data_IF_069910886448
#
_entry.id   IF_069910886448
#
_cell.length_a   1.000
_cell.length_b   1.000
_cell.length_c   1.000
_cell.angle_alpha   90.00
_cell.angle_beta   90.00
_cell.angle_gamma   90.00
#
_symmetry.space_group_name_H-M   'P 1'
#
loop_
_entity.id
_entity.type
_entity.pdbx_description
1 polymer ?
#
# COMPACT_ATOMS: atom_id res chain seq x y z
N UNK A 1 43.67 70.35 18.54
CA UNK A 1 42.47 69.92 19.34
C UNK A 1 41.72 68.50 19.47
N UNK A 2 41.65 67.58 20.18
CA UNK A 2 40.47 66.43 19.77
C UNK A 2 39.56 66.86 20.74
N UNK A 3 38.38 66.69 19.78
CA UNK A 3 36.95 66.55 20.63
C UNK A 3 36.34 65.15 21.28
N UNK A 4 35.94 64.94 22.03
CA UNK A 4 36.13 64.09 23.36
C UNK A 4 34.36 63.35 22.74
N UNK A 5 34.46 62.16 22.95
CA UNK A 5 32.98 61.30 22.27
C UNK A 5 32.40 61.11 23.69
N UNK A 6 31.12 61.42 23.37
CA UNK A 6 30.66 61.11 24.66
C UNK A 6 30.04 59.53 24.55
N UNK A 7 29.41 59.03 25.78
CA UNK A 7 29.38 57.62 25.98
C UNK A 7 27.57 56.95 25.46
N UNK A 8 26.92 56.19 24.81
CA UNK A 8 25.70 55.89 25.03
C UNK A 8 25.32 55.11 25.95
N UNK A 9 23.77 55.32 26.54
CA UNK A 9 23.36 54.46 27.52
C UNK A 9 23.02 53.06 26.87
N UNK A 10 22.77 52.11 27.73
CA UNK A 10 22.21 50.88 27.42
C UNK A 10 20.92 50.94 27.09
N UNK A 11 20.39 50.21 26.02
CA UNK A 11 18.78 50.26 25.92
C UNK A 11 18.32 48.46 26.90
N UNK A 12 17.42 48.30 27.21
CA UNK A 12 17.44 47.09 27.78
C UNK A 12 16.16 46.45 26.59
N UNK A 13 16.13 45.54 26.36
CA UNK A 13 15.32 44.36 25.38
C UNK A 13 14.40 44.22 26.40
N UNK A 14 13.09 44.09 25.19
CA UNK A 14 11.69 43.94 25.95
C UNK A 14 11.42 42.63 26.89
N UNK A 15 10.83 42.31 28.25
CA UNK A 15 10.77 41.60 29.42
C UNK A 15 10.21 39.87 28.35
N UNK A 16 9.64 40.25 27.57
CA UNK A 16 9.50 38.54 26.55
C UNK A 16 10.35 38.21 26.27
N UNK A 17 11.03 38.70 25.72
CA UNK A 17 12.18 38.09 25.09
C UNK A 17 13.58 37.79 26.04
N UNK A 18 13.64 38.75 27.33
CA UNK A 18 14.48 38.26 28.40
C UNK A 18 13.59 37.03 29.10
N UNK A 19 12.59 36.65 29.33
CA UNK A 19 11.74 35.50 29.68
C UNK A 19 12.31 34.36 29.01
N UNK A 20 12.08 34.44 27.29
CA UNK A 20 12.24 33.30 26.38
C UNK A 20 14.00 32.98 26.71
N UNK A 21 14.90 33.64 27.18
CA UNK A 21 16.16 33.96 27.21
C UNK A 21 16.78 32.95 28.46
N UNK A 22 15.74 33.42 29.29
CA UNK A 22 16.00 32.57 30.56
C UNK A 22 15.53 30.82 30.80
N UNK A 23 14.42 31.18 30.11
CA UNK A 23 13.93 29.35 30.29
C UNK A 23 14.60 29.21 29.11
N UNK A 24 15.46 29.18 28.13
CA UNK A 24 16.33 28.55 27.26
C UNK A 24 17.64 28.09 28.45
N UNK A 25 18.03 29.20 29.21
CA UNK A 25 19.44 29.33 29.62
C UNK A 25 19.00 27.75 30.83
N UNK A 26 17.90 28.13 31.36
CA UNK A 26 17.30 27.29 32.69
C UNK A 26 17.20 25.52 31.64
N UNK A 27 16.42 25.48 30.53
CA UNK A 27 16.82 23.97 29.78
C UNK A 27 17.67 23.54 29.64
N UNK A 28 18.67 24.17 29.54
CA UNK A 28 20.27 23.79 28.45
C UNK A 28 21.52 24.40 29.04
N UNK A 29 21.45 25.08 29.96
CA UNK A 29 22.90 25.64 30.19
C UNK A 29 23.12 26.86 29.73
N UNK A 30 24.33 27.67 30.41
CA UNK A 30 24.92 28.58 29.19
C UNK A 30 26.31 28.16 28.72
N UNK A 31 25.54 28.00 27.16
CA UNK A 31 27.10 27.52 26.18
C UNK A 31 27.78 28.80 26.12
N UNK A 32 29.08 28.62 26.62
CA UNK A 32 30.15 29.51 26.35
C UNK A 32 30.43 29.63 24.67
N UNK A 33 30.76 30.68 24.00
CA UNK A 33 30.68 30.86 22.43
C UNK A 33 32.74 31.03 22.51
N UNK A 34 33.08 30.54 21.94
CA UNK A 34 34.69 30.36 21.84
C UNK A 34 35.16 31.67 21.36
N UNK A 35 36.16 31.82 22.05
CA UNK A 35 37.06 33.54 22.02
C UNK A 35 38.15 33.43 20.85
N UNK A 36 37.78 34.60 20.02
CA UNK A 36 38.89 34.52 19.02
C UNK A 36 40.18 35.31 19.73
N UNK A 37 41.54 34.76 19.59
CA UNK A 37 42.35 35.35 20.35
C UNK A 37 43.65 35.65 19.10
N UNK A 38 44.75 36.53 19.68
CA UNK A 38 45.47 37.01 18.38
C UNK A 38 47.26 36.83 18.58
N UNK A 39 47.24 36.44 17.43
CA UNK A 39 48.94 35.63 17.51
C UNK A 39 49.85 36.94 18.02
N UNK A 40 50.68 36.41 18.69
CA UNK A 40 52.49 36.60 18.63
C UNK A 40 53.31 35.42 19.09
N UNK A 41 54.29 35.66 17.87
CA UNK A 41 55.40 34.96 17.58
C UNK A 41 56.32 34.47 18.81
N UNK A 42 56.56 33.09 19.09
CA UNK A 42 58.35 32.67 18.86
C UNK A 42 58.53 30.90 19.51
N UNK A 43 59.44 30.43 18.83
CA UNK A 43 59.67 29.39 18.55
C UNK A 43 59.89 28.03 18.83
N UNK A 44 59.19 26.72 18.53
CA UNK A 44 59.97 25.23 18.54
C UNK A 44 59.17 24.29 19.59
N UNK A 45 58.31 24.02 19.48
CA UNK A 45 58.52 22.81 19.66
C UNK A 45 57.15 21.75 18.67
N UNK A 46 56.73 20.69 17.99
CA UNK A 46 55.94 20.44 16.65
C UNK A 46 55.09 19.41 17.04
N UNK A 47 54.17 19.76 17.74
CA UNK A 47 52.98 18.74 17.47
C UNK A 47 51.37 19.42 17.51
N UNK A 48 51.21 19.97 16.06
CA UNK A 48 49.79 20.51 15.75
C UNK A 48 49.17 19.36 15.23
N UNK A 49 48.09 18.81 15.54
CA UNK A 49 47.24 18.06 15.37
C UNK A 49 46.96 18.05 13.55
N UNK A 50 47.51 17.23 12.37
CA UNK A 50 47.77 17.65 11.24
C UNK A 50 46.20 18.06 10.91
N UNK A 51 45.52 18.66 10.02
CA UNK A 51 44.47 18.62 9.44
C UNK A 51 44.30 17.20 9.33
N UNK A 52 44.81 16.08 8.60
CA UNK A 52 44.81 15.02 8.28
C UNK A 52 44.08 14.18 9.29
N UNK A 53 44.61 14.53 10.60
CA UNK A 53 43.96 13.97 11.97
C UNK A 53 42.25 14.02 11.83
N UNK A 54 41.68 15.43 11.83
CA UNK A 54 40.20 16.09 11.54
C UNK A 54 39.80 14.88 10.00
N UNK A 55 40.18 14.92 9.02
CA UNK A 55 39.44 14.04 7.79
C UNK A 55 39.86 12.62 8.40
N UNK A 56 40.47 12.22 9.18
CA UNK A 56 40.60 10.84 9.28
C UNK A 56 39.88 10.79 9.94
N UNK A 57 39.22 10.93 11.58
CA UNK A 57 38.43 11.17 12.25
C UNK A 57 37.04 11.30 11.96
N UNK A 58 36.82 12.37 10.95
CA UNK A 58 35.53 12.38 9.90
C UNK A 58 35.17 10.74 9.38
N UNK A 59 36.24 11.03 8.91
CA UNK A 59 36.15 9.33 7.69
C UNK A 59 36.11 8.41 8.61
N UNK A 60 36.28 7.84 9.92
CA UNK A 60 36.02 6.90 11.25
C UNK A 60 34.90 7.21 11.65
N UNK A 61 34.20 8.27 11.93
CA UNK A 61 33.13 8.66 11.96
C UNK A 61 31.93 8.35 11.19
N UNK A 62 31.94 8.82 9.79
CA UNK A 62 31.63 8.35 8.39
C UNK A 62 31.34 6.72 8.49
N UNK A 63 32.51 6.08 9.20
CA UNK A 63 33.10 4.55 8.45
C UNK A 63 31.90 4.02 9.77
N UNK A 64 32.46 4.28 10.37
CA UNK A 64 31.32 3.98 12.29
C UNK A 64 29.90 4.38 11.89
N UNK A 65 29.54 5.49 11.49
CA UNK A 65 27.58 5.35 10.84
C UNK A 65 27.59 4.34 10.11
N UNK A 66 28.26 3.97 9.19
CA UNK A 66 28.25 3.09 7.55
C UNK A 66 28.06 1.24 8.67
N UNK A 67 28.96 1.44 9.83
CA UNK A 67 28.75 0.37 10.30
C UNK A 67 27.85 -0.24 11.28
N UNK A 68 27.61 0.63 11.50
CA UNK A 68 25.71 1.08 12.61
C UNK A 68 24.63 0.75 11.72
N UNK A 69 24.60 1.23 10.83
CA UNK A 69 23.32 1.20 9.78
C UNK A 69 23.44 -0.21 9.08
N UNK A 70 24.67 -0.84 8.79
CA UNK A 70 24.90 -2.27 8.72
C UNK A 70 24.21 -3.00 9.33
N UNK A 71 25.03 -2.79 10.66
CA UNK A 71 24.38 -3.73 11.80
C UNK A 71 22.85 -3.43 12.04
N UNK A 72 22.24 -2.51 12.20
CA UNK A 72 20.74 -2.11 12.16
C UNK A 72 19.88 -2.88 10.78
N UNK A 73 20.86 -2.89 10.21
CA UNK A 73 19.87 -4.07 9.02
C UNK A 73 20.24 -5.39 8.92
N UNK A 74 21.17 -5.68 9.62
CA UNK A 74 21.38 -7.03 9.83
C UNK A 74 20.77 -7.57 11.46
N UNK A 75 20.49 -6.57 12.31
CA UNK A 75 19.96 -7.10 13.25
C UNK A 75 18.18 -6.97 13.73
N UNK A 76 17.39 -6.60 12.44
CA UNK A 76 15.95 -6.59 12.20
C UNK A 76 15.49 -6.45 13.36
N UNK A 77 15.86 -5.24 14.12
CA UNK A 77 14.78 -4.88 15.42
C UNK A 77 14.41 -3.51 14.53
N UNK A 78 13.90 -3.23 13.59
CA UNK A 78 12.71 -2.12 13.46
C UNK A 78 11.25 -2.83 13.15
N UNK A 79 10.40 -3.33 13.65
CA UNK A 79 9.19 -3.69 13.31
C UNK A 79 8.61 -2.46 12.82
N UNK A 80 8.59 -1.64 11.79
CA UNK A 80 7.55 -0.67 11.51
C UNK A 80 8.37 -0.50 10.19
N UNK A 81 7.23 -0.49 9.05
CA UNK A 81 7.58 -0.52 7.50
C UNK A 81 7.64 1.19 7.20
N UNK A 82 8.49 2.04 7.41
CA UNK A 82 8.62 3.44 7.13
C UNK A 82 9.61 3.36 6.04
N UNK A 83 8.96 4.03 4.77
CA UNK A 83 9.29 4.24 3.23
C UNK A 83 10.80 5.26 3.43
N UNK A 84 11.55 4.30 3.15
CA UNK A 84 13.24 5.52 2.46
C UNK A 84 12.75 5.97 0.98
N UNK A 85 12.99 7.23 1.01
CA UNK A 85 12.66 7.91 -0.29
C UNK A 85 14.21 7.93 -1.09
N UNK A 86 14.31 7.50 -2.42
CA UNK A 86 15.51 7.60 -3.10
C UNK A 86 15.68 8.89 -3.25
N UNK A 87 17.36 9.08 -2.92
CA UNK A 87 17.69 10.38 -3.38
C UNK A 87 17.64 11.06 -4.64
N UNK A 88 16.77 11.86 -5.30
CA UNK A 88 16.91 12.64 -6.55
C UNK A 88 17.98 13.59 -6.56
N UNK A 89 18.69 13.85 -7.41
CA UNK A 89 19.96 14.81 -7.95
C UNK A 89 19.50 16.10 -8.24
N UNK A 90 20.44 16.95 -7.23
CA UNK A 90 20.35 18.63 -6.75
C UNK A 90 19.80 19.63 -8.38
N UNK A 91 18.77 19.94 -8.68
CA UNK A 91 19.39 21.22 -9.79
C UNK A 91 19.90 22.65 -9.05
N UNK A 92 20.35 22.70 -10.02
CA UNK A 92 21.73 24.01 -10.65
C UNK A 92 20.40 25.70 -9.94
N UNK A 93 20.95 26.29 -8.96
CA UNK A 93 20.22 27.91 -8.87
C UNK A 93 20.94 28.90 -9.74
N UNK A 94 20.31 29.42 -10.68
CA UNK A 94 20.29 30.33 -11.26
C UNK A 94 18.96 31.41 -10.90
N UNK A 95 18.94 32.71 -10.86
CA UNK A 95 17.74 33.57 -10.67
C UNK A 95 16.81 34.11 -11.87
N UNK A 96 15.45 34.01 -11.56
CA UNK A 96 14.90 34.51 -12.53
C UNK A 96 14.39 36.02 -13.04
N UNK A 97 14.63 36.62 -14.17
CA UNK A 97 14.08 37.43 -15.03
C UNK A 97 13.03 37.60 -15.69
N UNK A 98 11.93 38.43 -15.25
CA UNK A 98 10.54 38.45 -15.43
C UNK A 98 10.52 39.24 -16.98
N UNK A 99 10.14 38.90 -17.90
CA UNK A 99 10.04 39.81 -19.20
C UNK A 99 9.06 38.80 -19.54
N UNK A 100 7.51 40.02 -20.17
CA UNK A 100 6.27 39.62 -20.87
C UNK A 100 6.27 39.25 -22.32
N UNK A 101 5.04 38.04 -22.01
CA UNK A 101 4.49 37.83 -23.30
C UNK A 101 4.93 38.07 -24.78
N UNK A 102 4.50 36.84 -25.27
CA UNK A 102 4.11 36.90 -26.32
C UNK A 102 3.66 34.97 -26.54
N UNK A 103 2.98 35.03 -27.19
CA UNK A 103 1.91 33.81 -28.27
C UNK A 103 2.58 32.43 -28.56
N UNK A 104 2.23 31.17 -28.20
CA UNK A 104 2.06 30.21 -29.46
C UNK A 104 2.96 29.27 -28.88
N UNK A 105 1.42 27.95 -28.82
CA UNK A 105 2.50 26.81 -28.65
C UNK A 105 2.29 26.33 -27.25
N UNK A 106 1.33 25.63 -26.76
CA UNK A 106 1.12 24.92 -25.89
C UNK A 106 1.20 23.13 -26.53
N UNK A 107 1.56 22.37 -26.89
CA UNK A 107 2.07 21.29 -26.94
C UNK A 107 1.09 20.16 -25.89
N UNK A 108 -0.17 20.54 -26.27
CA UNK A 108 -0.45 19.34 -24.90
C UNK A 108 -0.18 18.59 -25.48
N UNK A 109 0.51 17.52 -24.63
CA UNK A 109 0.27 16.68 -24.34
C UNK A 109 -1.09 15.45 -24.68
N UNK A 110 -1.64 14.94 -25.34
CA UNK A 110 -2.66 14.26 -26.54
C UNK A 110 -2.48 13.19 -25.46
N UNK A 111 -3.09 13.38 -24.40
CA UNK A 111 -3.54 12.24 -23.66
C UNK A 111 -4.20 11.27 -24.41
N UNK A 112 -3.94 10.38 -25.46
CA UNK A 112 -4.39 9.83 -26.14
C UNK A 112 -5.52 8.87 -25.80
N UNK A 113 -7.00 9.61 -25.99
CA UNK A 113 -8.12 8.76 -25.34
C UNK A 113 -8.57 7.85 -26.59
N UNK A 114 -8.15 6.77 -25.66
CA UNK A 114 -8.30 5.21 -26.36
C UNK A 114 -9.99 5.35 -26.28
N UNK A 115 -10.98 5.67 -27.57
CA UNK A 115 -12.02 5.04 -27.35
C UNK A 115 -12.54 4.10 -26.55
N UNK A 116 -13.54 4.34 -25.43
CA UNK A 116 -14.60 3.70 -24.71
C UNK A 116 -14.94 2.83 -25.93
N UNK A 117 -14.38 1.61 -26.15
CA UNK A 117 -14.70 0.66 -27.13
C UNK A 117 -16.06 0.06 -26.56
N UNK A 118 -16.58 0.30 -26.38
CA UNK A 118 -17.97 -0.83 -26.23
C UNK A 118 -17.94 -2.02 -27.01
N UNK A 119 -17.78 -2.99 -25.93
CA UNK A 119 -17.19 -3.96 -26.87
C UNK A 119 -16.08 -5.17 -26.04
N UNK A 120 -15.65 -5.21 -25.19
CA UNK A 120 -15.06 -5.34 -24.34
C UNK A 120 -15.51 -6.62 -23.74
N UNK A 121 -16.32 -7.45 -24.05
CA UNK A 121 -16.86 -8.77 -22.96
C UNK A 121 -15.80 -9.03 -22.04
N UNK A 122 -16.61 -8.79 -20.93
CA UNK A 122 -15.65 -9.03 -19.75
C UNK A 122 -14.69 -10.74 -19.59
N UNK A 123 -13.66 -11.01 -20.03
CA UNK A 123 -13.23 -11.90 -19.72
C UNK A 123 -13.73 -12.55 -18.05
N UNK A 124 -14.28 -12.78 -18.17
CA UNK A 124 -15.14 -13.65 -16.71
C UNK A 124 -13.91 -14.74 -16.66
N UNK A 125 -12.87 -14.61 -15.58
CA UNK A 125 -12.55 -15.75 -14.71
C UNK A 125 -13.84 -16.46 -14.35
N UNK A 126 -13.61 -17.45 -15.37
CA UNK A 126 -14.51 -18.79 -14.91
C UNK A 126 -13.64 -19.76 -13.65
N UNK A 127 -14.26 -19.30 -12.41
CA UNK A 127 -14.67 -20.11 -11.22
C UNK A 127 -15.08 -20.77 -11.60
N UNK A 128 -15.17 -22.27 -10.89
CA UNK A 128 -15.63 -23.62 -10.88
C UNK A 128 -16.78 -23.57 -9.72
N UNK A 129 -18.08 -23.58 -10.93
CA UNK A 129 -19.09 -23.73 -9.29
C UNK A 129 -18.56 -24.75 -8.46
N UNK A 130 -18.20 -25.56 -8.07
CA UNK A 130 -17.29 -26.41 -7.05
C UNK A 130 -16.00 -25.90 -6.26
N UNK A 131 -15.52 -24.48 -6.66
CA UNK A 131 -14.91 -23.77 -5.95
C UNK A 131 -15.71 -22.76 -5.15
N UNK A 132 -16.78 -22.41 -5.57
CA UNK A 132 -17.83 -21.41 -4.57
C UNK A 132 -18.28 -22.29 -3.35
N UNK A 133 -18.60 -23.89 -3.40
CA UNK A 133 -19.54 -24.70 -2.68
C UNK A 133 -18.07 -25.09 -1.70
N UNK A 134 -17.03 -24.93 -2.28
CA UNK A 134 -16.19 -25.51 -1.29
C UNK A 134 -14.98 -24.47 -0.22
N UNK A 135 -15.10 -23.02 -0.95
CA UNK A 135 -15.30 -22.01 0.02
C UNK A 135 -16.44 -21.42 0.58
N UNK A 136 -17.55 -21.94 0.59
CA UNK A 136 -18.49 -21.66 1.41
C UNK A 136 -18.28 -22.76 2.83
N UNK A 137 -18.06 -23.65 2.57
CA UNK A 137 -17.84 -24.95 3.57
C UNK A 137 -16.24 -24.68 4.38
N UNK A 138 -15.42 -23.67 3.44
CA UNK A 138 -13.98 -23.17 4.47
C UNK A 138 -14.22 -22.42 5.34
N UNK A 139 -14.96 -21.06 4.91
CA UNK A 139 -15.59 -20.04 5.65
C UNK A 139 -16.51 -20.49 6.46
N UNK A 140 -17.36 -21.22 6.64
CA UNK A 140 -18.45 -21.87 7.97
C UNK A 140 -17.66 -22.18 8.63
N UNK A 141 -16.17 -23.26 8.52
CA UNK A 141 -15.83 -23.35 9.73
C UNK A 141 -14.86 -22.41 10.04
N UNK A 142 -15.12 -21.25 9.76
CA UNK A 142 -13.97 -20.07 10.60
C UNK A 142 -14.88 -19.02 10.71
N UNK A 143 -15.59 -19.51 11.97
CA UNK A 143 -16.48 -18.10 12.86
C UNK A 143 -16.72 -17.18 12.19
N UNK A 144 -16.79 -17.31 10.76
CA UNK A 144 -17.72 -16.73 9.95
C UNK A 144 -19.21 -16.84 9.77
N UNK A 145 -19.97 -16.58 10.29
CA UNK A 145 -21.48 -16.71 10.11
C UNK A 145 -22.03 -16.26 8.92
N UNK A 146 -22.16 -16.89 8.72
CA UNK A 146 -22.92 -16.32 7.06
C UNK A 146 -24.40 -16.11 7.66
N UNK A 147 -24.64 -14.81 7.09
CA UNK A 147 -25.88 -14.00 7.52
C UNK A 147 -26.79 -14.30 6.23
N UNK A 148 -28.02 -15.51 6.61
CA UNK A 148 -29.27 -15.65 6.12
C UNK A 148 -29.22 -17.09 5.33
N UNK A 149 -29.84 -17.82 5.96
CA UNK A 149 -30.96 -18.82 5.83
C UNK A 149 -31.09 -19.66 6.98
N UNK A 150 -31.84 -19.04 8.01
CA UNK A 150 -33.02 -20.05 8.73
C UNK A 150 -34.15 -19.52 8.45
N UNK A 151 -35.18 -20.48 8.05
CA UNK A 151 -36.74 -20.31 8.37
C UNK A 151 -37.29 -20.38 9.60
N UNK A 152 -38.04 -19.10 10.09
CA UNK A 152 -38.86 -19.26 11.16
C UNK A 152 -39.14 -18.02 11.24
N UNK A 153 -40.52 -18.02 11.36
CA UNK A 153 -41.35 -16.47 11.33
C UNK A 153 -41.12 -15.95 12.72
N UNK A 154 -40.20 -15.18 13.31
CA UNK A 154 -40.89 -14.31 14.39
C UNK A 154 -40.27 -12.65 14.56
N UNK A 155 -41.61 -11.67 14.21
CA UNK A 155 -41.03 -10.42 14.06
C UNK A 155 -40.27 -9.36 14.76
N UNK A 156 -38.85 -9.35 14.95
CA UNK A 156 -37.95 -9.01 15.24
C UNK A 156 -36.88 -8.37 14.56
N UNK A 157 -36.68 -6.69 14.46
CA UNK A 157 -34.86 -6.91 14.17
C UNK A 157 -34.19 -6.74 14.12
N UNK A 158 -32.97 -7.44 13.46
CA UNK A 158 -32.21 -8.49 13.69
C UNK A 158 -30.91 -7.45 14.52
N UNK A 159 -30.72 -7.34 15.24
CA UNK A 159 -29.86 -6.58 16.26
C UNK A 159 -28.44 -7.17 15.56
N UNK A 160 -27.97 -6.10 15.83
CA UNK A 160 -26.23 -6.01 15.32
C UNK A 160 -25.04 -6.21 16.36
N UNK A 161 -24.17 -6.14 16.17
CA UNK A 161 -23.13 -6.61 17.06
C UNK A 161 -22.83 -4.83 17.70
N UNK A 162 -23.37 -4.39 17.19
CA UNK A 162 -23.65 -2.57 18.08
C UNK A 162 -24.67 -2.66 19.29
N UNK A 163 -25.48 -3.19 18.73
CA UNK A 163 -26.87 -3.44 19.71
C UNK A 163 -26.51 -4.62 21.02
N UNK A 164 -25.79 -5.51 20.31
CA UNK A 164 -25.77 -6.81 22.20
C UNK A 164 -24.10 -6.23 22.61
N UNK A 165 -23.26 -4.94 22.28
CA UNK A 165 -22.67 -4.16 22.94
C UNK A 165 -23.26 -3.18 23.96
N UNK A 166 -24.43 -2.44 23.24
CA UNK A 166 -24.79 -1.36 24.01
C UNK A 166 -26.05 -2.33 24.68
N UNK A 167 -26.22 -3.36 24.64
CA UNK A 167 -27.61 -3.79 26.06
C UNK A 167 -26.58 -4.70 26.91
N UNK A 168 -25.29 -5.01 26.89
CA UNK A 168 -24.13 -5.43 27.84
C UNK A 168 -23.67 -4.51 28.35
N UNK A 169 -23.82 -3.05 27.79
CA UNK A 169 -22.69 -1.39 28.59
C UNK A 169 -24.04 -1.20 30.05
N UNK A 170 -25.51 -1.42 29.33
CA UNK A 170 -26.46 -0.72 30.11
C UNK A 170 -27.24 -1.50 31.34
N UNK A 171 -26.14 -2.65 31.55
CA UNK A 171 -26.21 -3.19 33.00
C UNK A 171 -25.18 -3.16 34.37
N UNK A 172 -24.02 -1.74 33.66
CA UNK A 172 -23.05 -1.39 34.70
C UNK A 172 -22.82 0.26 35.11
N UNK A 173 -23.92 0.36 36.14
CA UNK A 173 -24.17 1.37 36.86
C UNK A 173 -22.51 2.02 37.90
N UNK A 174 -22.69 3.14 38.07
CA UNK A 174 -22.03 3.96 38.97
C UNK A 174 -20.89 4.74 38.36
N UNK A 175 -20.82 6.16 37.84
CA UNK A 175 -20.22 7.50 38.75
C UNK A 175 -19.15 7.96 37.99
N UNK A 176 -19.97 8.96 37.32
CA UNK A 176 -18.74 10.49 37.56
C UNK A 176 -18.02 11.13 36.49
N UNK A 177 -18.21 11.81 35.16
CA UNK A 177 -17.85 13.21 35.54
C UNK A 177 -16.39 13.23 34.36
N UNK A 178 -16.57 13.47 32.95
CA UNK A 178 -16.33 14.11 31.78
C UNK A 178 -17.12 13.97 30.86
N UNK A 179 -17.75 15.11 30.43
CA UNK A 179 -18.58 15.37 29.12
C UNK A 179 -17.59 15.25 27.92
N UNK A 180 -17.01 13.93 27.42
CA UNK A 180 -16.48 14.07 25.80
C UNK A 180 -17.76 13.01 25.58
N UNK A 181 -18.83 13.35 25.04
CA UNK A 181 -19.50 12.82 23.77
C UNK A 181 -18.61 11.89 22.90
N UNK A 182 -19.12 10.98 22.43
CA UNK A 182 -18.67 10.32 21.85
C UNK A 182 -19.20 10.51 20.26
N UNK A 183 -18.85 11.35 20.07
CA UNK A 183 -19.81 12.01 18.51
C UNK A 183 -18.90 11.52 17.49
N UNK A 184 -19.37 9.94 17.05
CA UNK A 184 -19.18 9.58 15.32
C UNK A 184 -17.93 9.83 14.88
N UNK A 185 -17.48 9.90 13.13
CA UNK A 185 -16.72 10.45 12.95
C UNK A 185 -16.47 11.80 13.06
N UNK A 186 -14.78 12.35 12.87
CA UNK A 186 -15.15 13.81 13.35
C UNK A 186 -15.81 14.44 12.15
N UNK A 187 -16.49 15.57 12.27
CA UNK A 187 -17.23 16.40 11.84
C UNK A 187 -16.40 17.06 10.61
N UNK A 188 -16.31 16.75 9.40
CA UNK A 188 -15.20 17.25 8.32
C UNK A 188 -14.85 18.45 8.22
N UNK A 189 -16.58 19.37 8.64
CA UNK A 189 -16.55 20.78 8.82
C UNK A 189 -15.79 21.51 9.96
N UNK A 190 -15.52 21.35 10.95
CA UNK A 190 -14.89 21.75 12.16
C UNK A 190 -13.82 22.25 12.07
N UNK A 191 -13.57 23.47 11.60
CA UNK A 191 -12.17 24.60 11.58
C UNK A 191 -12.06 24.82 9.87
N UNK A 192 -13.27 24.61 9.50
CA UNK A 192 -13.00 25.15 7.87
C UNK A 192 -14.02 26.80 8.00
N UNK A 193 -13.13 27.01 6.75
CA UNK A 193 -14.05 28.36 6.50
C UNK A 193 -15.32 28.09 5.68
N UNK A 194 -16.54 28.90 6.46
CA UNK A 194 -17.52 28.73 5.76
C UNK A 194 -18.18 28.55 3.98
N UNK A 195 -16.84 29.98 3.17
CA UNK A 195 -17.09 29.79 1.96
C UNK A 195 -16.36 28.58 1.42
N UNK A 196 -14.98 27.74 1.77
CA UNK A 196 -14.51 26.73 1.30
C UNK A 196 -15.42 25.44 1.64
N UNK A 197 -16.29 25.51 2.56
CA UNK A 197 -17.49 24.38 2.78
C UNK A 197 -18.64 24.63 1.73
N UNK A 198 -18.74 25.68 1.60
CA UNK A 198 -20.22 26.07 0.33
C UNK A 198 -19.43 25.63 -0.52
N UNK A 199 -18.03 25.95 -1.45
CA UNK A 199 -17.58 25.38 -2.60
C UNK A 199 -17.20 24.29 -2.65
N UNK A 200 -17.04 23.66 -2.23
CA UNK A 200 -16.54 21.94 -2.05
C UNK A 200 -18.23 21.26 -1.94
N UNK A 201 -18.78 21.75 -1.17
CA UNK A 201 -20.13 21.06 -1.28
C UNK A 201 -20.82 21.40 -2.32
N UNK A 202 -20.89 22.47 -3.00
CA UNK A 202 -21.19 22.67 -4.36
C UNK A 202 -21.00 22.13 -5.64
N UNK A 203 -19.73 21.54 -5.68
CA UNK A 203 -19.00 20.58 -6.28
C UNK A 203 -19.18 19.15 -6.37
N UNK A 204 -19.53 18.85 -4.49
CA UNK A 204 -20.31 17.16 -4.57
C UNK A 204 -21.68 17.42 -5.11
N UNK A 205 -22.43 18.20 -5.16
CA UNK A 205 -23.08 18.43 -5.99
C UNK A 205 -23.66 18.42 -7.58
N UNK A 206 -21.97 18.86 -7.71
CA UNK A 206 -21.72 18.76 -9.85
C UNK A 206 -21.66 17.28 -9.46
N UNK A 207 -20.88 16.76 -9.01
CA UNK A 207 -20.03 15.33 -9.17
C UNK A 207 -20.97 14.41 -8.94
N UNK A 208 -22.24 14.59 -8.42
CA UNK A 208 -23.22 13.52 -8.35
C UNK A 208 -24.37 13.49 -9.57
N UNK A 209 -24.08 14.30 -10.29
CA UNK A 209 -24.63 14.10 -11.71
C UNK A 209 -23.83 14.00 -13.23
N UNK A 210 -22.67 14.08 -12.83
CA UNK A 210 -21.84 14.31 -13.90
C UNK A 210 -21.29 12.91 -14.77
N UNK A 211 -21.61 12.96 -16.17
CA UNK A 211 -21.11 12.67 -17.08
C UNK A 211 -19.97 12.68 -17.78
N UNK A 212 -20.12 13.77 -18.60
CA UNK A 212 -19.16 14.22 -19.37
C UNK A 212 -18.44 15.86 -19.18
N UNK A 213 -17.73 16.16 -19.74
CA UNK A 213 -17.03 17.45 -19.75
C UNK A 213 -15.88 17.91 -18.76
N UNK A 214 -15.63 19.28 -18.19
CA UNK A 214 -14.11 19.52 -17.51
C UNK A 214 -14.87 19.61 -16.35
N UNK A 215 -14.03 18.92 -15.53
CA UNK A 215 -14.09 18.87 -13.83
C UNK A 215 -13.81 20.35 -13.34
N UNK A 216 -14.32 21.18 -12.56
CA UNK A 216 -14.45 22.22 -11.98
C UNK A 216 -13.08 22.02 -11.56
N UNK A 217 -12.29 23.72 -11.53
CA UNK A 217 -10.92 24.09 -11.23
C UNK A 217 -10.89 24.05 -9.68
N UNK A 218 -11.49 24.09 -8.97
CA UNK A 218 -11.40 23.88 -7.37
C UNK A 218 -11.24 22.19 -6.99
N UNK A 219 -12.05 21.21 -7.96
CA UNK A 219 -11.80 19.84 -7.89
C UNK A 219 -10.17 19.36 -8.37
N UNK A 220 -9.58 20.38 -9.02
CA UNK A 220 -8.53 19.77 -10.38
C UNK A 220 -7.10 20.40 -9.45
N UNK A 221 -7.51 20.92 -8.47
CA UNK A 221 -6.32 21.77 -7.43
C UNK A 221 -6.55 20.99 -6.15
N UNK A 222 -7.59 19.96 -5.84
CA UNK A 222 -7.81 19.66 -4.48
C UNK A 222 -6.27 18.42 -4.07
N UNK A 223 -6.00 17.86 -4.91
CA UNK A 223 -4.19 16.93 -4.26
C UNK A 223 -3.33 17.94 -4.12
N UNK A 224 -2.93 19.29 -4.55
CA UNK A 224 -2.07 20.51 -4.25
C UNK A 224 -2.45 20.56 -2.27
N UNK A 225 -3.57 20.73 -1.81
CA UNK A 225 -3.74 20.75 -1.05
C UNK A 225 -3.53 20.32 0.62
N UNK A 226 -2.85 20.95 1.60
CA UNK A 226 -2.41 19.71 2.51
C UNK A 226 -3.58 19.15 3.09
N UNK A 227 -4.73 19.88 3.30
CA UNK A 227 -6.15 18.95 3.91
C UNK A 227 -6.80 18.79 2.80
N UNK A 228 -6.36 17.90 2.01
CA UNK A 228 -6.94 17.37 0.56
C UNK A 228 -8.36 16.65 0.68
N UNK A 229 -8.24 15.26 1.81
CA UNK A 229 -9.16 14.73 2.78
C UNK A 229 -10.03 15.03 3.28
N UNK A 230 -9.77 16.02 4.18
CA UNK A 230 -11.30 16.52 4.87
C UNK A 230 -12.32 17.15 3.40
N UNK A 231 -11.23 18.08 2.48
CA UNK A 231 -12.00 18.88 1.80
C UNK A 231 -12.89 18.04 0.64
N UNK A 232 -12.16 17.01 0.44
CA UNK A 232 -12.66 15.74 -0.33
C UNK A 232 -13.87 15.01 0.13
N UNK A 233 -13.73 15.57 1.78
CA UNK A 233 -15.22 14.57 2.18
C UNK A 233 -15.85 15.42 1.94
N UNK A 234 -16.04 16.94 1.85
CA UNK A 234 -17.26 17.67 1.60
C UNK A 234 -17.99 17.82 0.53
N UNK A 235 -17.22 17.15 -0.42
CA UNK A 235 -17.98 16.54 -1.42
C UNK A 235 -18.59 15.41 -2.07
N UNK A 236 -18.90 14.60 -0.61
CA UNK A 236 -19.30 13.81 -0.36
C UNK A 236 -19.37 12.20 -1.23
N UNK A 237 -18.68 11.75 -1.36
CA UNK A 237 -17.49 10.81 -2.40
C UNK A 237 -18.41 9.63 -2.58
N UNK A 238 -19.16 9.19 -1.44
CA UNK A 238 -20.37 8.08 -1.38
C UNK A 238 -21.82 8.64 -2.49
N UNK A 239 -21.36 9.90 -2.63
CA UNK A 239 -22.94 10.36 -4.18
C UNK A 239 -21.99 10.16 -5.14
N UNK A 240 -21.31 10.68 -5.42
CA UNK A 240 -20.04 10.85 -6.75
C UNK A 240 -20.93 9.69 -7.65
N UNK A 241 -21.12 10.10 -9.47
CA UNK A 241 -21.52 8.73 -10.49
C UNK A 241 -20.44 8.28 -10.36
N UNK A 242 -20.30 6.83 -11.35
CA UNK A 242 -19.40 6.22 -11.58
C UNK A 242 -18.17 6.75 -12.95
N UNK A 243 -18.86 7.78 -13.50
CA UNK A 243 -18.35 8.96 -14.20
C UNK A 243 -17.19 9.64 -13.49
N UNK A 244 -17.37 10.29 -12.54
CA UNK A 244 -17.50 11.32 -11.89
C UNK A 244 -16.17 10.55 -10.73
N UNK A 245 -16.00 9.43 -10.13
CA UNK A 245 -15.06 8.45 -9.77
C UNK A 245 -14.10 8.09 -10.57
N UNK A 246 -14.14 7.69 -11.46
CA UNK A 246 -13.29 7.45 -12.71
C UNK A 246 -12.18 8.98 -12.77
N UNK A 247 -13.07 10.23 -13.25
CA UNK A 247 -11.83 11.40 -13.54
C UNK A 247 -11.42 11.68 -12.86
N UNK A 248 -11.97 11.68 -11.02
CA UNK A 248 -11.64 11.90 -9.87
C UNK A 248 -10.28 11.25 -9.88
N UNK A 249 -10.21 9.68 -9.94
CA UNK A 249 -9.22 8.53 -9.50
C UNK A 249 -8.18 8.95 -10.67
N UNK A 250 -8.72 9.69 -11.81
CA UNK A 250 -7.16 10.13 -12.66
C UNK A 250 -6.18 11.12 -12.10
N UNK A 251 -7.18 12.21 -11.59
CA UNK A 251 -6.53 13.39 -10.65
C UNK A 251 -5.66 12.99 -9.65
N UNK A 252 -6.37 12.20 -8.87
CA UNK A 252 -6.12 11.95 -7.73
C UNK A 252 -4.67 11.01 -7.49
N UNK A 253 -4.86 9.97 -8.39
CA UNK A 253 -3.64 9.23 -8.78
C UNK A 253 -2.25 9.88 -9.42
N UNK A 254 -2.58 11.29 -10.31
CA UNK A 254 -1.97 11.38 -10.92
C UNK A 254 -0.60 12.36 -10.04
N UNK A 255 -1.85 13.34 -9.15
CA UNK A 255 -1.51 14.28 -8.54
C UNK A 255 -0.89 14.41 -7.07
N UNK A 256 -1.04 13.48 -6.62
CA UNK A 256 -1.37 12.77 -4.93
C UNK A 256 0.27 12.10 -5.07
N UNK A 257 0.63 11.91 -3.35
CA UNK A 257 2.17 10.92 -3.04
C UNK A 257 1.28 9.85 -3.00
N UNK A 258 2.29 8.63 -3.04
CA UNK A 258 2.14 7.40 -3.27
C UNK A 258 0.89 6.83 -1.48
N UNK A 259 1.28 7.30 -0.60
CA UNK A 259 0.94 7.40 0.79
C UNK A 259 -0.04 8.11 0.94
N UNK A 260 -0.83 8.99 0.31
CA UNK A 260 -2.11 9.72 -0.02
C UNK A 260 -3.04 9.25 -0.62
N UNK A 261 -2.44 8.64 -2.05
CA UNK A 261 -3.18 7.74 -2.82
C UNK A 261 -3.93 6.60 -2.42
N UNK A 262 -2.98 6.07 -1.22
CA UNK A 262 -3.22 4.76 -1.26
C UNK A 262 -4.46 5.00 0.19
N UNK A 263 -4.51 6.55 0.73
CA UNK A 263 -5.83 6.70 1.51
C UNK A 263 -6.95 6.67 0.85
N UNK A 264 -6.57 7.41 -0.48
CA UNK A 264 -7.82 7.41 -1.70
C UNK A 264 -8.64 6.59 -1.90
N UNK A 265 -7.40 5.30 -2.24
CA UNK A 265 -7.67 4.28 -3.26
C UNK A 265 -8.67 3.59 -1.81
N UNK A 266 -8.49 2.74 -0.74
CA UNK A 266 -8.76 2.68 0.68
C UNK A 266 -10.05 3.28 0.96
N UNK A 267 -10.21 4.59 1.10
CA UNK A 267 -11.34 4.91 1.95
C UNK A 267 -12.29 5.33 1.00
N UNK A 268 -11.88 5.59 -0.34
CA UNK A 268 -12.97 5.73 -1.47
C UNK A 268 -13.37 5.03 -2.54
N UNK A 269 -12.19 4.93 -3.60
CA UNK A 269 -12.83 3.85 -4.63
C UNK A 269 -12.89 2.03 -4.14
N UNK A 270 -12.12 1.73 -3.04
CA UNK A 270 -12.79 0.64 -2.84
C UNK A 270 -13.60 0.16 -2.10
N UNK A 271 -14.45 1.15 -1.33
CA UNK A 271 -15.83 1.36 -0.81
C UNK A 271 -17.04 1.60 -1.67
N UNK A 272 -16.64 2.38 -2.74
CA UNK A 272 -17.70 2.78 -3.84
C UNK A 272 -17.78 1.17 -4.92
N UNK A 273 -16.46 0.53 -4.79
CA UNK A 273 -16.31 -1.05 -6.15
C UNK A 273 -17.68 -1.52 -5.16
N UNK A 274 -17.55 -2.14 -3.90
CA UNK A 274 -18.22 -3.16 -3.25
C UNK A 274 -19.39 -2.54 -3.03
N UNK A 275 -20.11 -1.55 -3.10
CA UNK A 275 -21.43 -0.68 -2.98
C UNK A 275 -21.76 -0.90 -4.09
N UNK A 276 -21.22 -0.85 -5.45
CA UNK A 276 -21.87 -1.31 -6.56
C UNK A 276 -22.13 -2.42 -7.02
N UNK A 277 -20.64 -2.72 -6.70
CA UNK A 277 -21.02 -4.80 -6.62
C UNK A 277 -22.01 -5.49 -6.15
N UNK A 278 -22.53 -4.95 -4.80
CA UNK A 278 -23.46 -5.37 -4.02
C UNK A 278 -24.84 -5.05 -4.27
N UNK A 279 -24.97 -3.19 -4.56
CA UNK A 279 -26.23 -3.38 -5.49
C UNK A 279 -26.01 -4.15 -7.54
N UNK A 280 -25.35 -4.56 -7.53
CA UNK A 280 -25.39 -4.43 -9.37
C UNK A 280 -25.30 -6.25 -9.31
N UNK A 281 -25.87 -6.97 -8.01
CA UNK A 281 -25.54 -8.83 -7.91
C UNK A 281 -24.38 -8.86 -8.00
N UNK A 282 -23.26 -8.23 -8.25
CA UNK A 282 -22.00 -8.86 -8.44
C UNK A 282 -21.16 -8.24 -9.42
N UNK A 283 -21.80 -7.31 -10.42
CA UNK A 283 -21.21 -7.08 -11.61
C UNK A 283 -21.04 -5.62 -11.02
N UNK A 284 -20.06 -5.61 -11.99
CA UNK A 284 -19.19 -3.78 -11.31
C UNK A 284 -19.47 -2.86 -12.66
N UNK A 285 -19.81 -1.80 -12.37
CA UNK A 285 -19.62 -0.15 -13.31
C UNK A 285 -18.68 -0.45 -14.18
N UNK A 286 -18.49 -0.40 -16.04
CA UNK A 286 -17.51 0.01 -16.83
C UNK A 286 -16.36 1.31 -15.94
N UNK A 287 -16.91 2.33 -15.68
CA UNK A 287 -16.08 3.18 -14.92
C UNK A 287 -15.71 3.18 -14.13
N UNK A 288 -15.95 2.07 -13.04
CA UNK A 288 -15.27 1.73 -11.73
C UNK A 288 -14.21 1.06 -12.24
N UNK A 289 -14.36 0.23 -13.07
CA UNK A 289 -13.28 -1.17 -13.65
C UNK A 289 -12.01 0.12 -14.01
N UNK A 290 -12.67 1.00 -15.11
CA UNK A 290 -11.41 1.56 -15.50
C UNK A 290 -10.77 2.82 -14.28
N UNK A 291 -11.37 3.20 -13.49
CA UNK A 291 -10.99 3.66 -12.12
C UNK A 291 -9.73 2.48 -11.45
N UNK A 292 -10.31 1.43 -11.37
CA UNK A 292 -9.69 0.49 -10.88
C UNK A 292 -8.27 0.38 -11.74
N UNK A 293 -8.28 0.38 -12.85
CA UNK A 293 -7.21 0.27 -13.84
C UNK A 293 -6.17 1.14 -13.73
N UNK A 294 -6.72 2.63 -13.28
CA UNK A 294 -5.78 3.77 -13.06
C UNK A 294 -5.45 4.32 -11.46
N UNK A 295 -5.91 3.54 -10.98
CA UNK A 295 -5.54 3.24 -9.60
C UNK A 295 -4.13 2.36 -9.04
N UNK A 296 -4.06 1.25 -10.55
CA UNK A 296 -3.32 0.07 -10.65
C UNK A 296 -1.84 1.34 -10.85
N UNK A 297 -1.73 2.32 -11.30
CA UNK A 297 -0.70 3.19 -12.04
C UNK A 297 0.69 3.42 -10.85
N UNK A 298 -0.38 3.13 -9.76
CA UNK A 298 0.69 3.20 -8.23
C UNK A 298 0.64 1.55 -7.68
N UNK A 299 1.41 0.54 -7.73
CA UNK A 299 1.07 -0.52 -7.44
C UNK A 299 1.36 -0.72 -5.69
N UNK A 300 2.42 0.19 -5.31
CA UNK A 300 2.52 0.11 -3.59
C UNK A 300 0.92 0.15 -3.15
N UNK A 301 0.11 1.63 -3.50
CA UNK A 301 -0.73 2.31 -2.82
C UNK A 301 -1.53 1.39 -3.33
N UNK A 302 -2.42 0.38 -4.68
CA UNK A 302 -2.84 -0.27 -4.80
C UNK A 302 -3.01 -1.28 -4.22
N UNK A 303 -1.84 -2.49 -3.69
CA UNK A 303 -1.68 -3.46 -3.13
C UNK A 303 -2.30 -2.71 -1.68
N UNK A 304 -1.42 -2.11 -0.77
CA UNK A 304 -2.01 -1.68 0.32
C UNK A 304 -3.20 -1.04 0.77
N UNK A 305 -4.13 -0.51 -0.17
CA UNK A 305 -4.98 0.09 0.13
C UNK A 305 -6.33 -0.41 -0.64
N UNK A 306 -6.26 -1.77 -1.53
CA UNK A 306 -6.59 -2.40 -2.15
C UNK A 306 -6.84 -3.14 -2.24
N UNK A 307 -6.35 -4.15 -2.62
CA UNK A 307 -5.53 -5.58 -2.34
C UNK A 307 -6.05 -6.13 -1.14
N UNK A 308 -4.80 -5.66 -0.17
CA UNK A 308 -4.81 -6.38 1.35
C UNK A 308 -5.93 -6.43 2.09
N UNK A 309 -6.62 -4.68 1.71
CA UNK A 309 -7.61 -4.64 2.81
C UNK A 309 -8.97 -5.34 2.11
N UNK A 310 -9.29 -5.51 1.04
CA UNK A 310 -10.25 -6.38 0.49
C UNK A 310 -10.16 -8.00 1.04
N UNK A 311 -9.16 -8.33 1.05
CA UNK A 311 -8.72 -9.55 1.40
C UNK A 311 -8.89 -10.05 2.85
N UNK A 312 -8.50 -8.98 3.86
CA UNK A 312 -8.62 -8.82 5.10
C UNK A 312 -10.07 -8.17 5.50
N UNK A 313 -11.03 -7.89 5.24
CA UNK A 313 -12.43 -7.66 5.25
C UNK A 313 -13.20 -8.30 4.71
N UNK A 314 -13.12 -9.41 4.32
CA UNK A 314 -13.40 -10.87 4.20
C UNK A 314 -14.41 -9.89 2.47
N UNK A 315 -13.49 -11.03 1.18
CA UNK A 315 -13.81 -10.78 0.08
C UNK A 315 -14.71 -11.88 -0.63
N UNK A 316 -15.36 -11.73 -1.28
CA UNK A 316 -16.10 -12.67 -1.99
C UNK A 316 -15.31 -12.90 -3.48
N UNK A 317 -15.62 -14.35 -3.73
CA UNK A 317 -15.25 -15.13 -5.17
C UNK A 317 -15.50 -14.18 -6.15
N UNK A 318 -16.61 -13.33 -6.31
CA UNK A 318 -17.20 -12.19 -7.04
C UNK A 318 -16.17 -11.12 -7.31
N UNK A 319 -16.56 -10.79 -6.13
CA UNK A 319 -15.36 -9.53 -6.03
C UNK A 319 -13.42 -9.93 -6.98
N UNK A 320 -13.57 -11.02 -5.85
CA UNK A 320 -12.07 -11.64 -6.38
C UNK A 320 -11.71 -11.32 -8.00
N UNK A 321 -12.85 -11.98 -8.73
CA UNK A 321 -12.67 -12.24 -10.05
C UNK A 321 -12.69 -10.71 -10.68
N UNK A 322 -13.38 -9.80 -10.02
CA UNK A 322 -13.37 -8.74 -11.07
C UNK A 322 -11.42 -8.32 -10.86
N UNK A 323 -11.53 -8.19 -9.35
CA UNK A 323 -9.97 -7.32 -9.22
C UNK A 323 -9.05 -7.74 -9.53
N UNK A 324 -8.88 -9.28 -9.13
CA UNK A 324 -8.32 -10.32 -10.18
C UNK A 324 -8.41 -9.98 -12.07
N UNK A 325 -9.04 -9.68 -12.23
CA UNK A 325 -8.96 -9.35 -14.01
C UNK A 325 -8.08 -7.66 -14.44
N UNK A 326 -8.50 -6.97 -13.31
CA UNK A 326 -7.94 -5.95 -13.35
C UNK A 326 -6.57 -6.13 -13.33
N UNK A 327 -6.09 -6.70 -12.30
CA UNK A 327 -4.76 -6.98 -11.92
C UNK A 327 -3.98 -8.06 -13.16
N UNK A 328 -4.48 -8.97 -14.08
CA UNK A 328 -4.29 -9.71 -15.38
C UNK A 328 -4.04 -8.60 -16.31
N UNK A 329 -4.92 -7.85 -16.59
CA UNK A 329 -4.73 -6.84 -17.90
C UNK A 329 -3.29 -5.86 -17.65
N UNK A 330 -3.58 -5.65 -16.39
CA UNK A 330 -2.63 -3.94 -16.41
C UNK A 330 -1.02 -4.42 -15.99
N UNK A 331 0.22 -3.99 -16.38
CA UNK A 331 1.31 -4.54 -15.92
C UNK A 331 1.76 -3.72 -14.55
N UNK A 332 2.00 -4.21 -13.87
CA UNK A 332 2.59 -4.22 -12.53
C UNK A 332 4.38 -4.78 -12.75
N UNK A 333 5.32 -4.20 -12.28
CA UNK A 333 6.49 -3.94 -11.65
C UNK A 333 7.12 -4.81 -11.15
N UNK A 334 7.86 -5.70 -10.93
CA UNK A 334 8.52 -7.01 -10.26
C UNK A 334 8.29 -7.00 -8.85
N UNK A 335 9.08 -5.85 -8.35
CA UNK A 335 9.10 -6.01 -7.20
C UNK A 335 7.91 -5.69 -6.16
N UNK A 336 6.93 -4.35 -6.58
CA UNK A 336 5.82 -4.46 -6.09
C UNK A 336 4.96 -5.73 -6.25
N UNK A 337 4.96 -6.53 -7.15
CA UNK A 337 3.88 -7.68 -7.09
C UNK A 337 5.01 -9.02 -6.30
N UNK A 338 6.59 -8.99 -6.44
CA UNK A 338 7.06 -9.94 -5.81
C UNK A 338 6.81 -9.50 -3.67
N UNK A 339 6.56 -8.02 -3.44
CA UNK A 339 6.06 -8.09 -2.11
C UNK A 339 4.80 -8.43 -2.01
N UNK A 340 3.75 -8.03 -2.80
CA UNK A 340 2.01 -8.13 -2.74
C UNK A 340 2.27 -9.96 -2.72
N UNK A 341 3.37 -11.19 -3.06
CA UNK A 341 2.70 -11.77 -2.96
C UNK A 341 3.82 -13.07 -1.71
N UNK A 342 4.39 -12.31 -1.09
CA UNK A 342 5.10 -12.45 0.00
C UNK A 342 3.94 -12.20 1.28
N UNK A 343 3.12 -10.90 0.95
CA UNK A 343 2.10 -10.58 2.07
C UNK A 343 1.03 -11.59 1.64
N UNK A 344 0.88 -12.07 0.69
CA UNK A 344 -0.41 -12.66 0.37
C UNK A 344 -0.47 -14.05 0.70
N UNK A 345 1.30 -14.70 0.88
CA UNK A 345 1.54 -15.77 0.89
C UNK A 345 1.38 -15.95 2.63
N UNK A 346 1.84 -15.29 3.45
CA UNK A 346 1.56 -14.54 4.52
C UNK A 346 0.27 -14.74 5.66
N UNK A 347 -0.88 -13.99 4.82
CA UNK A 347 -2.10 -13.96 5.25
C UNK A 347 -2.96 -15.04 5.56
N UNK A 348 -4.07 -14.98 5.89
CA UNK A 348 -4.81 -16.31 6.65
C UNK A 348 -5.42 -16.74 5.24
N UNK A 349 -5.18 -18.21 5.10
CA UNK A 349 -6.03 -18.50 3.93
C UNK A 349 -7.58 -17.93 4.06
N UNK A 350 -8.04 -17.74 2.65
CA UNK A 350 -9.07 -17.64 2.21
C UNK A 350 -8.69 -17.88 0.67
N UNK A 351 -10.27 -18.07 0.07
CA UNK A 351 -10.43 -18.51 -1.47
C UNK A 351 -10.08 -17.30 -2.61
N UNK A 352 -10.35 -16.26 -1.86
CA UNK A 352 -9.82 -15.03 -3.10
C UNK A 352 -7.91 -15.16 -2.99
N UNK A 353 -7.54 -15.19 -1.98
CA UNK A 353 -6.06 -15.51 -1.91
C UNK A 353 -5.25 -16.28 -3.14
N UNK A 354 -5.63 -17.56 -3.14
CA UNK A 354 -5.51 -18.46 -3.78
C UNK A 354 -5.59 -17.42 -5.39
N UNK A 355 -6.47 -17.05 -5.51
CA UNK A 355 -7.12 -16.22 -7.12
C UNK A 355 -5.91 -15.01 -7.01
N UNK A 356 -5.51 -14.38 -6.24
CA UNK A 356 -4.72 -13.34 -6.60
C UNK A 356 -3.42 -13.92 -6.70
N UNK A 357 -2.80 -15.01 -6.00
CA UNK A 357 -1.42 -15.35 -6.06
C UNK A 357 -1.22 -16.03 -7.70
N UNK A 358 -2.47 -16.66 -7.88
CA UNK A 358 -2.60 -17.44 -9.47
C UNK A 358 -2.07 -16.71 -10.37
N UNK A 359 -2.98 -15.07 -10.25
CA UNK A 359 -2.44 -14.03 -11.38
C UNK A 359 -1.20 -13.79 -11.18
N UNK A 360 -0.97 -13.01 -9.98
CA UNK A 360 0.33 -12.59 -9.49
C UNK A 360 1.51 -13.77 -10.73
N UNK A 361 1.17 -15.10 -10.33
CA UNK A 361 2.16 -16.00 -10.57
C UNK A 361 2.12 -15.66 -12.25
N UNK A 362 1.13 -15.90 -12.74
CA UNK A 362 0.31 -15.96 -13.97
C UNK A 362 1.81 -14.51 -14.89
N UNK A 363 1.92 -13.54 -14.57
CA UNK A 363 2.78 -12.27 -14.98
C UNK A 363 3.96 -12.75 -15.14
N UNK A 364 4.79 -14.22 -14.45
CA UNK A 364 5.83 -14.95 -15.03
C UNK A 364 7.24 -13.81 -15.07
N UNK A 365 7.01 -13.31 -13.94
CA UNK A 365 7.99 -12.33 -13.39
C UNK A 365 8.88 -13.28 -13.10
N UNK A 366 10.06 -12.62 -12.73
CA UNK A 366 11.69 -13.67 -11.80
C UNK A 366 11.52 -12.91 -10.75
N UNK A 367 10.90 -14.08 -9.85
CA UNK A 367 11.06 -13.55 -8.04
C UNK A 367 12.33 -13.88 -7.86
N UNK A 368 12.17 -13.24 -6.21
CA UNK A 368 13.46 -13.55 -5.63
C UNK A 368 13.27 -14.48 -4.72
N UNK A 369 14.27 -15.68 -4.67
CA UNK A 369 13.93 -16.42 -3.80
C UNK A 369 13.13 -16.72 -2.26
N UNK A 370 13.63 -15.57 -1.67
CA UNK A 370 12.53 -15.21 -0.34
C UNK A 370 10.88 -15.35 -0.63
N UNK A 371 10.79 -14.84 -1.70
CA UNK A 371 9.45 -14.79 -1.94
C UNK A 371 8.88 -16.65 -2.42
N UNK A 372 9.74 -16.86 -3.28
CA UNK A 372 9.54 -18.46 -3.93
C UNK A 372 9.24 -19.58 -2.45
N UNK A 373 10.25 -19.26 -1.86
CA UNK A 373 10.59 -19.89 -0.44
C UNK A 373 9.26 -19.82 0.66
N UNK A 374 8.93 -18.61 0.82
CA UNK A 374 7.25 -17.99 0.87
C UNK A 374 6.02 -18.24 0.54
N UNK A 375 6.12 -18.72 -0.74
CA UNK A 375 5.40 -19.56 -1.73
C UNK A 375 5.00 -20.67 -0.70
N UNK A 376 6.28 -21.66 -1.10
CA UNK A 376 6.45 -22.98 -0.87
C UNK A 376 5.96 -23.16 0.65
N UNK A 377 6.14 -22.41 1.59
CA UNK A 377 5.76 -22.12 2.93
C UNK A 377 4.39 -22.42 2.84
N UNK A 378 3.81 -21.24 2.19
CA UNK A 378 2.54 -20.88 2.40
C UNK A 378 1.27 -22.60 1.92
N UNK A 379 1.86 -22.90 1.14
CA UNK A 379 1.52 -24.35 0.29
C UNK A 379 1.20 -25.69 1.41
N UNK A 380 3.06 -25.65 2.52
CA UNK A 380 2.95 -26.40 3.22
C UNK A 380 2.12 -26.43 4.20
N UNK A 381 1.95 -24.96 4.87
CA UNK A 381 0.86 -24.28 5.41
C UNK A 381 -0.51 -24.98 5.57
N UNK A 382 -0.81 -24.61 4.54
CA UNK A 382 -2.16 -24.96 4.30
C UNK A 382 -2.77 -26.27 4.18
N UNK A 383 -1.61 -27.68 3.25
CA UNK A 383 -1.54 -28.86 3.28
C UNK A 383 -1.78 -29.57 4.93
N UNK A 384 -1.37 -28.90 5.76
CA UNK A 384 -1.43 -29.24 6.78
C UNK A 384 -2.62 -28.73 8.09
N UNK A 385 -2.55 -27.87 7.37
CA UNK A 385 -3.82 -26.73 8.18
C UNK A 385 -5.01 -27.87 8.99
N UNK A 386 -5.70 -27.89 10.01
CA UNK A 386 -6.93 -28.29 10.09
C UNK A 386 -8.10 -27.70 9.67
N UNK A 387 -8.03 -27.03 9.00
CA UNK A 387 -8.67 -26.92 7.54
C UNK A 387 -8.69 -27.52 6.60
N UNK A 388 -8.39 -28.78 6.82
CA UNK A 388 -8.27 -28.94 5.66
C UNK A 388 -8.45 -31.27 5.94
N UNK A 389 -8.26 -31.48 7.43
CA UNK A 389 -8.17 -32.72 7.89
C UNK A 389 -9.61 -33.04 7.71
N UNK A 390 -10.82 -32.46 8.06
CA UNK A 390 -12.10 -33.32 8.08
C UNK A 390 -12.77 -32.90 6.73
N UNK A 391 -13.16 -34.01 6.16
CA UNK A 391 -13.89 -34.24 4.84
C UNK A 391 -14.62 -32.93 3.91
N UNK A 392 -15.47 -32.33 4.78
CA UNK A 392 -15.65 -30.97 4.42
C UNK A 392 -15.07 -30.29 3.76
N UNK A 393 -13.67 -29.61 4.35
CA UNK A 393 -12.96 -28.66 4.02
C UNK A 393 -11.65 -29.16 2.81
N UNK A 394 -12.29 -29.49 1.89
CA UNK A 394 -11.53 -30.17 0.98
C UNK A 394 -10.91 -28.67 0.58
N UNK A 395 -9.25 -28.36 -0.22
CA UNK A 395 -9.10 -27.47 -0.59
C UNK A 395 -9.49 -27.32 -1.81
N UNK A 396 -9.96 -26.01 -2.22
CA UNK A 396 -10.22 -25.92 -3.38
C UNK A 396 -9.56 -25.86 -4.80
N UNK A 397 -10.46 -26.23 -6.00
CA UNK A 397 -9.32 -26.54 -7.01
C UNK A 397 -8.73 -24.99 -7.22
N UNK A 398 -8.77 -23.56 -7.32
CA UNK A 398 -8.16 -22.65 -7.27
C UNK A 398 -6.88 -22.77 -6.66
N UNK A 399 -7.26 -23.29 -5.21
CA UNK A 399 -5.36 -23.62 -4.64
C UNK A 399 -4.85 -24.22 -5.09
N UNK A 400 -5.03 -25.97 -5.97
CA UNK A 400 -4.55 -26.55 -6.65
C UNK A 400 -3.98 -26.21 -7.94
N UNK A 401 -4.95 -25.16 -8.83
CA UNK A 401 -4.49 -23.90 -9.80
C UNK A 401 -3.03 -23.38 -9.40
N UNK A 402 -3.36 -22.91 -8.36
CA UNK A 402 -2.07 -22.05 -8.16
C UNK A 402 -1.23 -22.45 -8.36
N UNK A 403 -1.13 -23.37 -6.84
CA UNK A 403 0.26 -24.23 -7.49
C UNK A 403 0.97 -25.51 -8.12
N UNK A 404 -0.15 -25.51 -9.12
CA UNK A 404 0.29 -25.73 -10.56
C UNK A 404 0.82 -24.88 -11.24
N UNK A 405 0.51 -23.60 -11.49
CA UNK A 405 1.06 -22.61 -12.19
C UNK A 405 2.30 -22.29 -11.56
N UNK A 406 2.48 -22.23 -9.80
CA UNK A 406 3.66 -21.89 -9.30
C UNK A 406 5.08 -22.71 -9.39
N UNK A 407 4.24 -23.97 -9.34
CA UNK A 407 5.54 -25.33 -10.33
C UNK A 407 5.92 -25.11 -11.32
N UNK A 408 4.94 -24.62 -12.13
CA UNK A 408 5.43 -24.84 -13.48
C UNK A 408 6.14 -23.70 -14.17
N UNK A 409 6.24 -22.28 -13.51
CA UNK A 409 6.92 -21.41 -13.89
C UNK A 409 8.30 -21.15 -12.89
N UNK A 410 8.01 -21.98 -11.65
CA UNK A 410 9.63 -21.70 -10.72
C UNK A 410 9.93 -23.06 -9.94
N UNK A 411 9.92 -24.45 -10.48
CA UNK A 411 10.08 -25.24 -10.48
C UNK A 411 11.69 -25.09 -9.96
N UNK A 412 12.18 -24.94 -11.55
CA UNK A 412 14.17 -24.70 -11.34
C UNK A 412 14.41 -23.94 -10.33
N UNK A 413 13.30 -22.61 -9.81
CA UNK A 413 14.47 -22.25 -8.27
C UNK A 413 14.01 -23.23 -7.11
N UNK A 414 13.52 -23.76 -6.95
CA UNK A 414 13.60 -24.88 -5.66
C UNK A 414 14.26 -25.64 -5.52
N UNK A 415 14.74 -25.55 -4.26
CA UNK A 415 15.78 -26.50 -3.29
C UNK A 415 15.23 -27.93 -3.88
N UNK A 416 16.37 -29.03 -3.63
CA UNK A 416 15.71 -30.86 -3.60
C UNK A 416 14.71 -30.93 -2.51
N UNK A 417 14.98 -29.92 -0.98
CA UNK A 417 13.79 -30.30 -0.01
C UNK A 417 12.19 -29.77 -0.17
N UNK A 418 12.69 -28.39 -0.91
CA UNK A 418 11.08 -27.95 -1.11
C UNK A 418 10.60 -28.77 -1.95
N UNK A 419 10.82 -29.21 -3.28
CA UNK A 419 10.74 -30.05 -4.39
C UNK A 419 10.01 -31.55 -3.40
N UNK A 420 10.70 -31.95 -2.54
CA UNK A 420 10.08 -33.22 -1.88
C UNK A 420 9.12 -32.68 -0.99
N UNK A 421 9.16 -31.55 -0.26
CA UNK A 421 8.28 -31.63 0.56
C UNK A 421 6.84 -30.72 0.02
N UNK A 422 6.80 -30.37 -2.01
CA UNK A 422 5.80 -30.14 -2.66
C UNK A 422 5.30 -31.34 -2.72
N UNK A 423 5.90 -32.94 -2.82
CA UNK A 423 5.57 -33.63 -3.59
C UNK A 423 4.73 -34.59 -2.47
N UNK A 424 5.15 -34.38 -0.74
CA UNK A 424 4.28 -34.74 0.62
C UNK A 424 3.00 -34.16 0.49
N UNK A 425 2.98 -32.65 0.32
CA UNK A 425 1.42 -31.61 -0.27
C UNK A 425 1.33 -31.97 -0.53
N UNK A 426 1.48 -32.74 -2.11
CA UNK A 426 0.22 -33.38 -3.24
C UNK A 426 -0.30 -34.25 -2.86
N UNK A 427 0.83 -35.40 -2.14
CA UNK A 427 0.26 -36.87 -1.54
C UNK A 427 -0.86 -36.39 -0.89
N UNK A 428 -0.72 -35.66 0.47
CA UNK A 428 -1.55 -35.39 1.34
C UNK A 428 -2.72 -34.86 1.33
N UNK A 429 -2.80 -33.91 -0.04
CA UNK A 429 -4.10 -33.60 -0.05
C UNK A 429 -4.15 -33.55 -1.97
N UNK A 430 -4.74 -35.33 -2.61
CA UNK A 430 -4.73 -34.95 -4.10
C UNK A 430 -5.37 -34.09 -4.79
N UNK A 431 -5.78 -34.23 -5.84
CA UNK A 431 -6.43 -33.70 -6.89
C UNK A 431 -6.87 -34.47 -7.79
N UNK A 432 -7.98 -34.85 -8.23
CA UNK A 432 -8.12 -36.31 -9.33
C UNK A 432 -7.05 -35.58 -10.47
N UNK A 433 -6.76 -34.80 -10.94
CA UNK A 433 -6.16 -34.62 -12.75
C UNK A 433 -5.24 -33.40 -12.22
N UNK A 434 -5.29 -32.42 -10.92
CA UNK A 434 -4.18 -31.58 -11.04
C UNK A 434 -2.68 -32.23 -10.21
N UNK A 435 -2.87 -33.07 -9.67
CA UNK A 435 -2.35 -33.35 -8.42
C UNK A 435 -1.14 -34.05 -9.61
N UNK A 436 -1.00 -35.19 -10.32
CA UNK A 436 -0.56 -35.98 -11.78
C UNK A 436 0.34 -34.77 -12.11
N UNK A 437 -0.15 -33.71 -12.81
CA UNK A 437 0.29 -32.10 -13.66
C UNK A 437 1.54 -32.08 -12.47
N UNK A 438 1.23 -31.44 -11.64
CA UNK A 438 2.35 -31.02 -10.72
C UNK A 438 3.22 -31.75 -10.30
N UNK A 439 3.25 -33.05 -9.94
CA UNK A 439 4.09 -34.01 -9.79
C UNK A 439 4.88 -34.40 -11.06
N UNK A 440 4.44 -34.41 -12.55
CA UNK A 440 5.43 -34.30 -13.12
C UNK A 440 6.31 -33.01 -13.55
N UNK A 441 5.43 -31.72 -13.21
CA UNK A 441 6.77 -30.67 -13.52
C UNK A 441 7.65 -30.24 -12.55
N UNK A 442 7.10 -31.02 -11.38
CA UNK A 442 8.67 -31.08 -10.18
C UNK A 442 9.78 -32.00 -10.57
N UNK A 443 9.16 -33.28 -10.91
CA UNK A 443 10.00 -34.36 -11.57
C UNK A 443 11.02 -34.14 -12.61
N UNK A 444 10.31 -33.18 -13.60
CA UNK A 444 11.14 -33.18 -15.02
C UNK A 444 11.81 -31.58 -14.69
N UNK A 445 11.58 -31.15 -13.28
CA UNK A 445 12.73 -29.72 -13.29
C UNK A 445 13.56 -29.93 -12.83
N UNK A 446 15.04 -28.82 -13.19
CA UNK A 446 16.28 -29.29 -12.84
C UNK A 446 16.36 -28.58 -11.78
N UNK A 447 17.24 -28.96 -10.36
CA UNK A 447 17.07 -28.02 -8.98
C UNK A 447 18.13 -27.08 -9.18
N UNK A 448 17.27 -26.09 -7.97
CA UNK A 448 18.09 -24.85 -7.63
C UNK A 448 19.86 -24.99 -7.52
N UNK A 449 20.62 -24.71 -8.15
CA UNK A 449 21.82 -24.38 -8.26
C UNK A 449 22.67 -26.14 -8.81
N UNK A 450 21.81 -26.88 -8.98
CA UNK A 450 21.96 -27.89 -9.75
C UNK A 450 23.20 -27.20 -11.45
N UNK A 451 24.23 -28.28 -11.64
CA UNK A 451 25.12 -27.50 -12.67
C UNK A 451 24.03 -27.84 -13.57
N UNK A 452 24.01 -26.41 -14.68
CA UNK A 452 23.97 -26.41 -15.94
C UNK A 452 24.69 -27.53 -16.77
N UNK A 453 23.80 -28.37 -17.22
CA UNK A 453 24.84 -29.62 -18.68
C UNK A 453 25.16 -28.33 -19.11
N UNK A 454 26.63 -28.25 -19.52
CA UNK A 454 27.66 -27.73 -20.39
C UNK A 454 26.94 -27.82 -21.69
N UNK A 455 26.01 -26.68 -22.57
CA UNK A 455 25.70 -26.45 -23.83
C UNK A 455 27.26 -27.43 -24.80
N UNK A 456 27.71 -27.95 -24.88
CA UNK A 456 29.27 -28.64 -25.20
C UNK A 456 29.21 -30.03 -25.62
N UNK A 457 28.34 -30.76 -25.36
CA UNK A 457 28.89 -32.35 -25.80
C UNK A 457 27.63 -32.54 -26.68
N UNK A 458 28.04 -32.41 -28.33
CA UNK A 458 27.97 -33.27 -29.35
C UNK A 458 27.37 -34.77 -28.97
N UNK A 459 26.14 -34.97 -28.85
CA UNK A 459 25.14 -36.55 -29.68
C UNK A 459 26.12 -37.05 -30.54
N UNK A 460 27.53 -38.03 -30.19
CA UNK A 460 27.89 -38.32 -31.33
C UNK A 460 27.05 -40.29 -31.64
N UNK A 461 26.04 -39.85 -32.07
CA UNK A 461 24.87 -41.44 -32.71
C UNK A 461 26.19 -41.96 -33.03
N UNK A 462 26.19 -43.21 -32.86
CA UNK A 462 27.28 -44.32 -32.93
C UNK A 462 25.87 -45.55 -33.67
#
# INVERSE_FOLDING_TARGET
MPRVIKPSKPRHDPLHLELEGDEAIRKFGRVAKPGKRKAKKDEADDDEPRAEDARMSKKILDLARDQQEEVARELGQDDDWEDEEEPEAEPSRRPRDIAQIASDDEEEEEFSDGEISGGEEYAELRIDPADHATLDALNRGGGAVPMGQDQGEEDGEPKTLADMIFSKMQGGAVSRGAEDEYEGPPDPRKGLNPKVVEVYSKVGYLLSRYKSGPLPKALKILPSLPHWAQLLALTKPTEWTPHATFACTKIFVSNLKPTEVRVFLEGVLLDKCREDMRMNNGKLNVHLYEALKKGLYKPAAFFKGILFPLCETGCSLKEAAIFASVLSKVSVPVLHSAAALLRLASMDYSGPNSLFIRILLDKKYALPYKVVDALVFHFIRLANSPRSKDGEDKLPVLWHQSLLVFVQRYASDLTPDQKDALLDVIRARPHPTISSEIRREIVNSVERGAPRPEDGEDVKMQ
#
